data_IF_854668378880
#
_entry.id   IF_854668378880
#
_cell.length_a   1.000
_cell.length_b   1.000
_cell.length_c   1.000
_cell.angle_alpha   90.00
_cell.angle_beta   90.00
_cell.angle_gamma   90.00
#
_symmetry.space_group_name_H-M   'P 1'
#
loop_
_entity.id
_entity.type
_entity.pdbx_description
1 polymer ?
#
# COMPACT_ATOMS: atom_id res chain seq x y z
N UNK A 1 10.26 -13.47 -36.91
CA UNK A 1 10.01 -12.94 -36.38
C UNK A 1 9.20 -13.07 -35.37
N UNK A 2 8.27 -14.20 -35.28
CA UNK A 2 7.28 -14.81 -34.52
C UNK A 2 7.89 -15.05 -33.09
N UNK A 3 9.31 -15.85 -33.48
CA UNK A 3 9.80 -16.74 -32.25
C UNK A 3 10.58 -15.41 -31.38
N UNK A 4 10.90 -13.89 -32.02
CA UNK A 4 10.90 -13.12 -30.73
C UNK A 4 9.96 -12.88 -29.95
N UNK A 5 8.72 -12.80 -30.41
CA UNK A 5 7.61 -12.44 -29.73
C UNK A 5 7.63 -13.34 -28.40
N UNK A 6 7.46 -14.31 -28.55
CA UNK A 6 7.12 -15.87 -27.95
C UNK A 6 8.34 -15.94 -26.54
N UNK A 7 9.56 -15.40 -27.26
CA UNK A 7 11.16 -15.54 -26.27
C UNK A 7 10.73 -14.32 -25.60
N UNK A 8 10.19 -12.92 -25.52
CA UNK A 8 10.05 -11.76 -24.42
C UNK A 8 8.80 -12.00 -23.69
N UNK A 9 7.57 -12.57 -24.11
CA UNK A 9 6.45 -12.94 -23.36
C UNK A 9 6.83 -13.98 -22.22
N UNK A 10 7.89 -15.17 -22.06
CA UNK A 10 8.24 -15.77 -21.17
C UNK A 10 9.10 -15.37 -19.97
N UNK A 11 10.01 -14.47 -20.90
CA UNK A 11 11.06 -13.56 -19.94
C UNK A 11 10.26 -12.60 -18.73
N UNK A 12 9.02 -11.71 -19.25
CA UNK A 12 8.37 -11.05 -18.79
C UNK A 12 7.46 -11.93 -18.06
N UNK A 13 7.00 -13.01 -17.74
CA UNK A 13 6.44 -13.93 -16.90
C UNK A 13 7.17 -14.15 -16.19
N UNK A 14 8.38 -14.36 -15.89
CA UNK A 14 9.38 -15.05 -15.59
C UNK A 14 10.04 -13.70 -14.41
N UNK A 15 9.98 -12.86 -14.95
CA UNK A 15 10.31 -11.48 -13.94
C UNK A 15 9.45 -11.01 -13.42
N UNK A 16 8.04 -10.74 -13.75
CA UNK A 16 6.61 -10.71 -12.78
C UNK A 16 6.62 -11.81 -11.43
N UNK A 17 6.77 -12.76 -11.99
CA UNK A 17 6.85 -14.35 -11.02
C UNK A 17 7.91 -14.05 -10.04
N UNK A 18 8.95 -13.59 -10.13
CA UNK A 18 10.60 -13.29 -8.98
C UNK A 18 9.78 -12.11 -8.41
N UNK A 19 8.99 -10.79 -9.13
CA UNK A 19 8.45 -10.03 -8.10
C UNK A 19 7.52 -10.48 -6.83
N UNK A 20 6.71 -11.16 -7.68
CA UNK A 20 5.64 -11.60 -6.54
C UNK A 20 6.57 -12.59 -5.57
N UNK A 21 7.26 -13.32 -6.02
CA UNK A 21 7.93 -14.21 -5.06
C UNK A 21 8.81 -13.65 -4.07
N UNK A 22 9.49 -12.19 -3.80
CA UNK A 22 9.91 -11.69 -3.59
C UNK A 22 9.25 -10.89 -2.44
N UNK A 23 7.97 -10.42 -3.24
CA UNK A 23 7.13 -9.95 -1.95
C UNK A 23 6.45 -11.26 -0.37
N UNK A 24 6.39 -12.26 -1.40
CA UNK A 24 5.63 -13.39 -0.25
C UNK A 24 6.83 -13.95 0.24
N UNK A 25 8.43 -14.01 -0.23
CA UNK A 25 9.78 -14.53 1.16
C UNK A 25 9.91 -13.12 2.07
N UNK A 26 9.17 -12.46 2.07
CA UNK A 26 9.23 -11.37 3.28
C UNK A 26 8.61 -11.55 4.53
N UNK A 27 9.55 -11.68 5.46
CA UNK A 27 9.25 -12.08 6.66
C UNK A 27 7.75 -11.01 7.23
N UNK A 28 6.98 -11.39 7.81
CA UNK A 28 5.81 -10.85 8.95
C UNK A 28 6.01 -9.58 9.49
N UNK A 29 5.54 -8.79 9.01
CA UNK A 29 6.36 -7.05 10.13
C UNK A 29 6.60 -7.63 11.50
N UNK A 30 5.67 -8.56 11.95
CA UNK A 30 5.74 -8.94 13.78
C UNK A 30 7.16 -9.47 13.66
N UNK A 31 8.18 -9.41 12.89
CA UNK A 31 9.40 -9.73 12.85
C UNK A 31 10.28 -9.13 13.23
N UNK A 32 9.90 -7.24 13.11
CA UNK A 32 11.23 -6.48 13.18
C UNK A 32 10.22 -4.86 13.76
N UNK A 33 10.34 -5.01 15.02
CA UNK A 33 11.13 -3.67 15.27
C UNK A 33 10.97 -4.08 16.76
N UNK A 34 12.04 -4.07 17.65
CA UNK A 34 12.25 -3.58 18.98
C UNK A 34 11.16 -2.41 18.99
N UNK A 35 10.27 -2.29 20.19
CA UNK A 35 9.24 -1.08 19.92
C UNK A 35 10.56 -0.23 20.33
N UNK A 36 9.75 1.32 19.51
CA UNK A 36 10.58 2.44 19.49
C UNK A 36 10.40 2.89 21.53
N UNK A 37 9.28 2.43 22.07
CA UNK A 37 9.06 3.33 23.78
C UNK A 37 9.80 2.37 24.64
N UNK A 38 10.24 0.94 24.38
CA UNK A 38 10.90 0.36 25.13
C UNK A 38 12.02 -0.37 24.73
N UNK A 39 12.35 -0.31 24.07
CA UNK A 39 13.78 -0.88 23.22
C UNK A 39 13.70 -2.32 23.39
N UNK A 40 13.09 -3.13 23.74
CA UNK A 40 12.76 -4.87 24.16
C UNK A 40 12.21 -5.02 22.92
N UNK A 41 12.91 -6.45 22.10
CA UNK A 41 12.84 -6.92 21.26
C UNK A 41 11.68 -7.79 21.80
N UNK A 42 10.37 -7.55 21.00
CA UNK A 42 9.45 -8.96 21.17
C UNK A 42 9.95 -10.10 21.80
N UNK A 43 10.00 -10.76 23.34
CA UNK A 43 10.70 -11.75 23.36
C UNK A 43 9.75 -13.57 22.96
N UNK A 44 8.72 -13.14 22.85
CA UNK A 44 7.80 -14.62 22.24
C UNK A 44 6.88 -14.24 21.05
N UNK A 45 7.68 -13.30 19.92
CA UNK A 45 6.83 -12.63 18.80
C UNK A 45 5.53 -12.13 19.28
N UNK A 46 5.11 -11.94 20.57
CA UNK A 46 4.13 -11.01 21.37
C UNK A 46 4.70 -9.60 21.00
N UNK A 47 3.30 -8.86 20.62
CA UNK A 47 3.20 -7.49 20.76
C UNK A 47 3.46 -6.98 22.38
N UNK A 48 4.73 -6.04 21.96
CA UNK A 48 4.92 -5.18 23.10
C UNK A 48 3.76 -5.09 24.05
N UNK A 49 2.99 -4.82 25.30
CA UNK A 49 1.86 -4.63 26.20
C UNK A 49 2.18 -2.84 25.96
N UNK A 50 2.71 -2.48 25.92
CA UNK A 50 3.64 -1.10 25.42
C UNK A 50 2.63 -0.83 23.94
N UNK A 51 1.41 -0.27 23.51
CA UNK A 51 0.34 -0.30 22.41
C UNK A 51 1.89 1.02 21.78
N UNK A 52 0.97 0.42 20.41
CA UNK A 52 1.99 1.25 19.48
C UNK A 52 1.60 2.82 19.57
N UNK A 53 2.60 3.29 20.08
CA UNK A 53 2.85 5.09 19.98
C UNK A 53 2.77 5.56 18.73
N UNK A 54 1.69 6.01 18.40
CA UNK A 54 1.36 6.40 16.92
C UNK A 54 2.46 7.95 16.37
N UNK A 55 2.13 8.67 17.93
CA UNK A 55 3.16 9.65 17.34
C UNK A 55 4.74 9.37 17.30
N UNK A 56 5.24 8.76 18.04
CA UNK A 56 6.64 8.08 17.45
C UNK A 56 6.56 7.92 16.19
N UNK A 57 6.04 6.98 15.57
CA UNK A 57 5.56 5.97 14.53
C UNK A 57 5.69 7.16 13.38
N UNK A 58 4.68 8.08 13.68
CA UNK A 58 4.58 9.05 12.39
C UNK A 58 5.63 9.77 12.13
N UNK A 59 6.81 10.24 13.16
CA UNK A 59 8.22 10.92 13.69
C UNK A 59 8.81 10.37 12.70
N UNK A 60 9.08 8.83 13.01
CA UNK A 60 9.53 7.78 12.18
C UNK A 60 9.46 7.39 11.07
N UNK A 61 8.55 7.65 10.50
CA UNK A 61 7.65 7.39 9.18
C UNK A 61 8.06 8.90 8.01
N UNK A 62 8.18 9.85 9.15
CA UNK A 62 8.25 10.90 8.13
C UNK A 62 9.91 11.21 7.63
N UNK A 63 10.43 11.73 6.22
CA UNK A 63 11.79 12.28 6.32
C UNK A 63 12.15 13.76 6.63
N UNK A 64 10.92 14.71 7.42
CA UNK A 64 11.39 15.32 8.45
C UNK A 64 10.00 15.36 8.88
N UNK A 65 9.86 15.15 10.32
CA UNK A 65 8.40 14.97 11.00
C UNK A 65 8.23 16.53 11.56
N UNK A 66 9.20 17.66 11.63
CA UNK A 66 8.96 18.92 12.36
C UNK A 66 8.38 19.76 11.25
N UNK A 67 8.56 19.53 9.63
CA UNK A 67 8.14 20.19 8.53
C UNK A 67 6.88 19.39 8.05
N UNK A 68 7.02 18.27 7.85
CA UNK A 68 5.55 17.23 6.86
C UNK A 68 5.72 16.36 8.17
N UNK A 69 4.73 16.06 8.94
CA UNK A 69 4.74 15.84 10.20
C UNK A 69 3.52 14.87 9.25
N UNK A 70 3.25 13.19 9.31
CA UNK A 70 2.53 12.55 8.97
C UNK A 70 0.92 12.69 10.30
N UNK A 71 -0.23 13.04 9.24
CA UNK A 71 -1.56 13.23 9.63
C UNK A 71 -1.60 11.68 10.34
N UNK A 72 -2.76 11.94 11.78
CA UNK A 72 -3.19 11.06 12.35
C UNK A 72 -4.33 9.92 11.67
N UNK A 73 -5.13 10.51 10.60
CA UNK A 73 -6.30 10.18 9.84
C UNK A 73 -5.49 9.13 8.78
N UNK A 74 -4.67 9.29 8.29
CA UNK A 74 -3.56 8.72 7.33
C UNK A 74 -2.90 7.48 7.63
N UNK A 75 -2.15 8.21 8.66
CA UNK A 75 -1.10 6.83 9.14
C UNK A 75 -0.97 5.53 9.63
N UNK A 76 -2.04 5.18 9.76
CA UNK A 76 -2.47 3.97 9.75
C UNK A 76 -1.96 2.90 8.64
N UNK A 77 -2.58 3.69 7.61
CA UNK A 77 -2.29 2.87 5.93
C UNK A 77 -0.99 3.51 5.31
N UNK A 78 -0.75 4.60 5.45
CA UNK A 78 1.15 5.41 5.47
C UNK A 78 1.79 3.91 6.04
N UNK A 79 2.03 3.45 7.53
CA UNK A 79 2.59 2.21 7.74
C UNK A 79 2.39 1.02 7.47
N UNK A 80 0.88 0.37 7.23
CA UNK A 80 0.79 -0.47 6.51
C UNK A 80 1.62 -0.99 4.99
N UNK A 81 1.89 0.75 4.17
CA UNK A 81 2.34 0.18 3.27
C UNK A 81 3.70 0.09 3.49
N UNK A 82 4.26 1.09 4.36
CA UNK A 82 5.59 1.03 4.78
C UNK A 82 6.31 -0.46 5.25
N UNK A 83 5.28 -1.29 5.66
CA UNK A 83 5.89 -2.60 5.58
C UNK A 83 5.52 -3.65 4.84
N UNK A 84 5.50 -3.05 3.58
CA UNK A 84 5.96 -3.67 2.27
C UNK A 84 6.77 -3.06 1.69
N UNK A 85 8.25 -4.33 1.56
CA UNK A 85 9.54 -3.23 0.95
C UNK A 85 9.53 -2.94 -0.21
N UNK A 86 8.39 -3.62 -1.33
CA UNK A 86 8.94 -3.32 -2.63
C UNK A 86 7.56 -1.93 -2.71
N UNK A 87 7.33 -1.27 -2.13
CA UNK A 87 6.49 -0.28 -1.93
C UNK A 87 7.15 0.91 -0.69
N UNK A 88 7.32 2.12 -1.51
CA UNK A 88 7.76 2.73 -0.69
C UNK A 88 6.78 4.48 -0.67
N UNK A 89 6.42 4.66 0.22
CA UNK A 89 5.39 6.02 0.33
C UNK A 89 6.56 6.97 0.62
N UNK A 90 5.93 7.98 -0.22
CA UNK A 90 6.89 9.22 -0.69
C UNK A 90 5.86 10.74 0.00
N UNK A 91 4.32 10.47 0.13
CA UNK A 91 3.92 11.50 0.08
C UNK A 91 2.50 11.12 0.72
N UNK A 92 1.92 11.89 2.06
CA UNK A 92 0.24 11.54 1.92
C UNK A 92 0.07 12.93 2.89
N UNK A 93 -1.80 12.75 3.17
CA UNK A 93 -2.91 13.56 3.37
C UNK A 93 -4.08 13.33 3.71
N UNK A 94 -4.33 13.41 4.72
CA UNK A 94 -5.10 12.61 5.30
C UNK A 94 -6.56 13.50 4.62
N UNK A 95 -6.86 14.61 3.69
CA UNK A 95 -8.06 14.76 3.44
C UNK A 95 -8.64 15.87 4.57
N UNK A 96 -8.73 17.20 4.16
CA UNK A 96 -8.97 17.82 4.50
C UNK A 96 -10.64 19.14 4.17
N UNK A 97 -10.91 19.67 4.96
CA UNK A 97 -12.21 20.70 4.86
C UNK A 97 -11.89 21.83 4.55
N UNK A 98 -12.53 22.32 3.72
CA UNK A 98 -12.77 23.84 3.77
C UNK A 98 -13.35 24.88 5.09
N UNK A 99 -13.19 25.64 4.65
CA UNK A 99 -13.57 26.53 5.96
C UNK A 99 -15.47 26.69 5.89
N UNK A 100 -16.24 26.26 5.12
CA UNK A 100 -17.22 25.79 5.31
C UNK A 100 -17.76 24.13 5.63
N UNK A 101 -16.92 23.58 5.54
CA UNK A 101 -17.16 22.36 6.44
C UNK A 101 -16.70 21.21 5.33
N UNK A 102 -16.74 21.65 4.05
CA UNK A 102 -16.97 21.08 3.24
C UNK A 102 -15.58 20.15 2.49
N UNK A 103 -15.68 18.71 1.95
CA UNK A 103 -14.47 18.19 1.66
C UNK A 103 -14.00 19.21 0.56
N UNK A 104 -12.60 19.43 0.96
CA UNK A 104 -11.60 20.16 0.00
C UNK A 104 -10.25 19.27 -0.63
N UNK A 105 -10.03 18.44 0.11
CA UNK A 105 -9.03 17.42 -0.44
C UNK A 105 -9.11 16.16 0.20
N UNK A 106 -9.32 15.12 -0.70
CA UNK A 106 -9.42 13.60 -0.48
C UNK A 106 -7.99 13.31 0.30
N UNK A 107 -8.13 11.92 0.44
CA UNK A 107 -7.07 11.51 1.12
C UNK A 107 -6.18 11.00 0.28
N UNK A 108 -5.13 10.73 0.28
CA UNK A 108 -4.13 10.70 -0.66
C UNK A 108 -3.11 9.59 -0.41
N UNK A 109 -2.20 8.63 -0.42
CA UNK A 109 -0.71 8.62 -0.40
C UNK A 109 -0.28 7.93 -1.74
N UNK A 110 0.79 8.80 -1.91
CA UNK A 110 1.62 8.37 -2.90
C UNK A 110 2.64 7.90 -2.70
N UNK A 111 3.45 6.46 -3.36
CA UNK A 111 4.22 6.08 -3.23
C UNK A 111 5.34 5.57 -4.61
N UNK A 112 6.56 4.95 -4.65
CA UNK A 112 7.36 4.34 -5.91
C UNK A 112 7.16 2.68 -5.24
N UNK A 113 7.52 2.45 -6.60
CA UNK A 113 8.00 1.14 -6.15
C UNK A 113 9.08 0.21 -7.57
N UNK A 114 9.32 -1.15 -7.68
CA UNK A 114 10.28 -1.45 -8.61
C UNK A 114 10.05 -1.99 -9.64
N UNK A 115 8.53 -2.71 -9.39
CA UNK A 115 7.82 -3.15 -10.39
C UNK A 115 6.29 -2.89 -10.49
N UNK A 116 5.74 -2.90 -11.61
CA UNK A 116 4.38 -2.52 -11.85
C UNK A 116 3.15 -4.15 -11.87
N UNK A 117 4.17 -4.96 -10.74
CA UNK A 117 2.81 -6.01 -10.22
C UNK A 117 2.26 -5.34 -9.10
N UNK A 118 3.11 -4.55 -8.43
CA UNK A 118 2.75 -4.03 -6.64
C UNK A 118 1.75 -3.03 -7.49
N UNK A 119 1.50 -2.02 -7.79
CA UNK A 119 0.61 -0.97 -8.20
C UNK A 119 -0.93 -2.10 -8.63
N UNK A 120 -0.47 -3.03 -9.76
CA UNK A 120 -1.85 -4.11 -10.23
C UNK A 120 -2.40 -5.08 -8.93
N UNK A 121 -1.47 -5.13 -7.77
CA UNK A 121 -2.30 -6.19 -6.63
C UNK A 121 -3.14 -5.23 -6.06
N UNK A 122 -2.23 -3.97 -5.97
CA UNK A 122 -2.67 -3.41 -5.10
C UNK A 122 -4.37 -3.07 -5.39
N UNK A 123 -4.66 -2.69 -6.79
CA UNK A 123 -5.81 -1.92 -7.27
C UNK A 123 -6.86 -3.51 -7.16
N UNK A 124 -6.32 -4.56 -7.56
CA UNK A 124 -7.24 -5.44 -6.84
C UNK A 124 -7.40 -6.32 -5.73
N UNK A 125 -6.62 -5.53 -4.78
CA UNK A 125 -7.12 -5.45 -3.13
C UNK A 125 -8.21 -4.64 -2.90
N UNK A 126 -7.86 -3.10 -3.67
CA UNK A 126 -9.03 -2.36 -3.62
C UNK A 126 -10.38 -2.83 -3.83
N UNK A 127 -10.44 -3.21 -5.08
CA UNK A 127 -11.82 -3.67 -5.79
C UNK A 127 -12.35 -5.14 -5.36
N UNK A 128 -11.36 -5.49 -4.43
CA UNK A 128 -11.61 -7.03 -3.76
C UNK A 128 -12.17 -6.76 -2.40
N UNK A 129 -11.65 -5.75 -1.96
CA UNK A 129 -12.17 -4.95 -0.77
C UNK A 129 -13.40 -4.17 -0.91
N UNK A 130 -14.04 -3.18 -1.90
CA UNK A 130 -15.10 -2.57 -2.21
C UNK A 130 -16.18 -3.93 -2.39
N UNK A 131 -15.83 -5.03 -3.31
CA UNK A 131 -16.98 -5.70 -3.57
C UNK A 131 -17.38 -6.28 -2.37
N UNK A 132 -16.21 -6.38 -1.58
CA UNK A 132 -17.18 -7.52 0.18
C UNK A 132 -17.67 -6.45 1.08
N UNK A 133 -17.73 -5.47 0.64
CA UNK A 133 -18.03 -3.90 0.98
C UNK A 133 -17.57 -3.39 2.27
N UNK A 134 -16.53 -3.76 2.29
CA UNK A 134 -15.63 -3.49 3.50
C UNK A 134 -15.21 -2.00 3.57
N UNK A 135 -14.90 -0.87 2.31
CA UNK A 135 -15.22 -0.20 1.98
C UNK A 135 -16.10 0.94 1.85
N UNK A 136 -16.37 1.45 1.75
CA UNK A 136 -17.43 2.29 1.78
C UNK A 136 -17.41 3.31 0.61
N UNK A 137 -16.47 3.57 0.59
CA UNK A 137 -16.31 4.29 -0.55
C UNK A 137 -15.45 3.75 -1.99
N UNK A 138 -14.95 4.00 -3.27
CA UNK A 138 -14.25 3.18 -4.14
C UNK A 138 -13.08 4.24 -4.11
N UNK A 139 -12.09 3.22 -3.91
CA UNK A 139 -11.05 3.01 -3.81
C UNK A 139 -10.07 2.81 -5.21
N UNK A 140 -9.24 4.07 -5.77
CA UNK A 140 -8.03 3.75 -6.75
C UNK A 140 -6.89 3.33 -6.55
N UNK A 141 -6.36 2.87 -7.23
CA UNK A 141 -4.81 3.27 -7.99
C UNK A 141 -4.53 4.00 -9.22
N UNK A 142 -4.01 5.52 -8.87
CA UNK A 142 -3.85 6.81 -9.99
C UNK A 142 -2.06 6.56 -9.89
N UNK A 143 -1.69 6.74 -11.38
CA UNK A 143 -0.49 7.18 -11.79
C UNK A 143 -0.45 8.72 -12.15
N UNK A 144 0.55 9.20 -11.16
CA UNK A 144 0.81 10.58 -10.62
C UNK A 144 2.32 10.97 -11.44
N UNK A 145 1.64 12.29 -12.28
CA UNK A 145 2.52 12.57 -13.03
C UNK A 145 3.35 14.08 -12.05
N UNK A 146 4.67 13.46 -11.57
CA UNK A 146 6.13 14.44 -10.68
C UNK A 146 6.68 14.75 -11.72
N UNK A 147 6.41 15.73 -12.54
CA UNK A 147 7.21 16.59 -12.82
C UNK A 147 8.66 15.71 -13.72
N UNK A 148 9.57 15.82 -12.69
CA UNK A 148 11.48 15.07 -13.31
C UNK A 148 11.22 14.10 -12.16
N UNK A 149 10.95 13.48 -11.78
CA UNK A 149 10.97 11.49 -11.50
C UNK A 149 11.14 11.16 -12.70
N UNK A 150 12.16 10.48 -12.85
CA UNK A 150 12.47 9.05 -13.91
C UNK A 150 11.61 7.61 -13.40
N UNK A 151 11.15 8.01 -11.97
CA UNK A 151 10.33 6.75 -11.43
C UNK A 151 9.11 6.95 -11.74
N UNK A 152 8.28 6.02 -11.87
CA UNK A 152 6.29 6.38 -12.18
C UNK A 152 6.62 6.11 -10.55
N UNK A 153 5.36 7.32 -10.06
CA UNK A 153 4.94 7.30 -8.86
C UNK A 153 3.57 7.07 -8.75
N UNK A 154 2.99 6.42 -8.08
CA UNK A 154 1.33 5.81 -7.95
C UNK A 154 1.04 6.73 -7.10
N UNK A 155 -0.43 6.82 -6.39
CA UNK A 155 -1.34 7.13 -5.56
C UNK A 155 -2.20 5.99 -5.54
N UNK A 156 -2.57 5.81 -4.12
CA UNK A 156 -3.91 5.29 -3.45
C UNK A 156 -4.60 6.36 -2.99
N UNK A 157 -5.82 6.74 -4.07
CA UNK A 157 -6.96 7.38 -3.57
C UNK A 157 -8.34 7.24 -3.54
N UNK A 158 -9.49 7.96 -2.96
CA UNK A 158 -10.60 7.81 -3.13
C UNK A 158 -10.94 8.37 -4.60
N UNK A 159 -11.75 7.37 -5.36
CA UNK A 159 -12.69 7.93 -6.83
C UNK A 159 -13.29 9.25 -6.35
N UNK A 160 -12.64 9.88 -7.49
CA UNK A 160 -13.36 11.07 -8.10
C UNK A 160 -14.95 11.02 -8.56
N UNK A 161 -16.05 11.35 -7.41
CA UNK A 161 -17.29 12.02 -7.45
C UNK A 161 -18.03 10.90 -6.43
N UNK A 162 -17.44 10.55 -5.09
CA UNK A 162 -17.88 9.93 -4.05
C UNK A 162 -18.28 11.53 -3.04
N UNK A 163 -18.86 12.52 -3.53
CA UNK A 163 -18.21 13.79 -2.93
C UNK A 163 -19.11 14.08 -2.11
N UNK A 164 -20.70 13.48 -1.52
CA UNK A 164 -20.97 13.38 -0.48
C UNK A 164 -20.55 12.66 0.97
N UNK A 165 -19.14 12.23 0.91
CA UNK A 165 -18.53 11.59 1.42
C UNK A 165 -18.09 12.26 2.99
N UNK A 166 -18.13 12.26 4.11
CA UNK A 166 -17.69 12.76 5.55
C UNK A 166 -16.13 12.46 5.48
N UNK A 167 -14.92 13.24 5.82
CA UNK A 167 -13.78 12.76 6.11
C UNK A 167 -13.60 12.01 7.05
N UNK A 168 -14.99 12.01 8.28
CA UNK A 168 -14.08 10.57 8.95
C UNK A 168 -14.70 9.08 8.42
N UNK A 169 -15.88 9.33 7.21
CA UNK A 169 -16.10 8.15 6.44
C UNK A 169 -14.78 7.53 5.72
N UNK A 170 -14.10 8.24 5.48
CA UNK A 170 -12.88 7.94 4.52
C UNK A 170 -11.76 7.57 5.87
N UNK A 171 -11.74 8.08 6.63
CA UNK A 171 -11.00 8.09 7.96
C UNK A 171 -10.80 6.01 8.31
N UNK A 172 -12.23 5.83 8.54
CA UNK A 172 -13.06 4.36 8.75
C UNK A 172 -12.58 3.49 7.54
N UNK A 173 -12.22 4.25 6.10
CA UNK A 173 -11.42 3.35 5.01
C UNK A 173 -10.62 2.46 5.26
N UNK A 174 -9.66 4.13 5.34
CA UNK A 174 -8.14 3.85 5.68
C UNK A 174 -7.47 2.71 6.61
N UNK A 175 -8.94 2.78 8.29
CA UNK A 175 -8.80 1.87 8.61
C UNK A 175 -8.84 0.11 8.44
N UNK A 176 -9.55 0.04 7.88
CA UNK A 176 -9.92 -0.91 6.93
C UNK A 176 -9.05 -1.44 6.10
N UNK A 177 -8.85 -0.92 5.35
CA UNK A 177 -7.52 -1.02 4.53
C UNK A 177 -6.40 -1.14 5.25
N UNK A 178 -5.69 -0.08 5.77
CA UNK A 178 -4.57 -0.79 7.01
C UNK A 178 -4.83 -2.23 7.49
N UNK A 179 -5.51 -2.63 7.92
CA UNK A 179 -5.81 -3.38 8.94
C UNK A 179 -5.55 -5.10 7.77
N UNK A 180 -6.17 -4.96 6.82
CA UNK A 180 -6.01 -6.43 6.10
C UNK A 180 -5.19 -6.41 4.50
N UNK A 181 -4.57 -5.16 4.35
CA UNK A 181 -3.95 -4.52 3.08
C UNK A 181 -2.42 -5.90 2.88
N UNK A 182 -1.66 -6.11 3.65
CA UNK A 182 -0.27 -6.98 3.78
C UNK A 182 -1.02 -8.02 3.28
N UNK A 183 -2.14 -9.06 4.27
CA UNK A 183 -2.55 -10.40 4.24
C UNK A 183 -3.10 -10.24 2.92
N UNK A 184 -3.75 -9.59 1.98
CA UNK A 184 -4.47 -9.83 0.71
C UNK A 184 -3.45 -9.38 -0.48
N UNK A 185 -2.40 -8.43 0.18
CA UNK A 185 -1.74 -8.33 -1.14
C UNK A 185 -0.90 -9.95 -1.12
N UNK A 186 -0.34 -10.78 0.22
CA UNK A 186 0.05 -12.18 -0.01
C UNK A 186 -0.56 -12.79 -1.05
N UNK A 187 -2.17 -13.07 -0.23
CA UNK A 187 -2.82 -14.26 -0.76
C UNK A 187 -2.85 -13.70 -2.57
N UNK A 188 -3.18 -12.35 -3.04
CA UNK A 188 -3.19 -11.89 -4.27
C UNK A 188 -1.64 -12.78 -5.13
N UNK A 189 -0.59 -12.08 -4.39
CA UNK A 189 0.40 -12.69 -5.08
C UNK A 189 1.15 -14.01 -4.98
N UNK A 190 0.12 -14.61 -3.95
CA UNK A 190 0.41 -16.51 -3.94
C UNK A 190 -0.57 -17.03 -5.65
N UNK A 191 -1.85 -16.29 -5.27
CA UNK A 191 -2.60 -16.66 -6.75
C UNK A 191 -2.12 -16.04 -7.74
N UNK A 192 -1.86 -15.16 -8.13
CA UNK A 192 -1.26 -14.52 -9.35
C UNK A 192 0.08 -15.77 -10.03
N UNK A 193 0.89 -16.31 -9.02
CA UNK A 193 2.17 -17.02 -9.50
C UNK A 193 1.47 -18.29 -9.57
N UNK A 194 0.62 -19.16 -9.19
CA UNK A 194 0.10 -19.81 -9.75
C UNK A 194 -0.43 -19.86 -10.77
N UNK A 195 -1.06 -18.89 -11.15
CA UNK A 195 -1.73 -18.68 -12.95
C UNK A 195 -0.57 -18.69 -14.02
N UNK A 196 0.55 -18.08 -13.31
CA UNK A 196 1.95 -17.70 -13.97
C UNK A 196 2.42 -18.80 -14.67
N UNK A 197 2.79 -19.93 -13.36
CA UNK A 197 3.18 -20.98 -13.76
C UNK A 197 2.20 -21.94 -14.60
N UNK A 198 0.73 -22.10 -14.52
CA UNK A 198 0.20 -22.51 -15.35
C UNK A 198 0.39 -22.01 -17.33
N UNK A 199 0.34 -21.18 -17.20
CA UNK A 199 0.72 -20.05 -18.57
C UNK A 199 2.19 -20.15 -18.97
N UNK A 200 2.96 -20.60 -18.15
CA UNK A 200 4.45 -21.26 -18.18
C UNK A 200 4.68 -22.67 -18.88
N UNK A 201 4.31 -23.63 -18.24
CA UNK A 201 3.96 -25.02 -19.00
C UNK A 201 2.67 -24.90 -19.92
N UNK A 202 2.30 -24.20 -20.59
CA UNK A 202 1.00 -24.09 -21.68
C UNK A 202 2.02 -23.62 -23.05
N UNK A 203 3.00 -23.14 -22.48
CA UNK A 203 3.87 -22.25 -23.57
C UNK A 203 5.20 -22.86 -23.76
#
# INVERSE_FOLDING_TARGET
MLIAFEARDKDVIESQKRDLQRLLAQPAATARQPCGACGAAAKDGGVCGCGLDWSQLARQLSSDPERFPIEAGILPLVFALSEVPAIAPCWSCEGHLDARGRLHRLPSIWFTCHALAYPSLLAEALVALSAKRVLKHNWQIAAVHCGSALEPVFAIEPRVGDTDASLDAFHADIQALSATLRDRLHALAAAHIARLDARLLAA
#
